data_IF_112632164626
#
_entry.id   IF_112632164626
#
_cell.length_a   1.000
_cell.length_b   1.000
_cell.length_c   1.000
_cell.angle_alpha   90.00
_cell.angle_beta   90.00
_cell.angle_gamma   90.00
#
_symmetry.space_group_name_H-M   'P 1'
#
loop_
_entity.id
_entity.type
_entity.pdbx_description
1 polymer ?
#
# COMPACT_ATOMS: atom_id res chain seq x y z
N UNK A 1 -22.34 -44.34 -17.08
CA UNK A 1 -20.64 -44.15 -16.64
C UNK A 1 -20.62 -42.68 -15.75
N UNK A 2 -20.23 -43.15 -15.01
CA UNK A 2 -20.22 -41.90 -13.69
C UNK A 2 -19.06 -41.21 -13.71
N UNK A 3 -18.66 -39.92 -14.45
CA UNK A 3 -17.73 -38.85 -14.30
C UNK A 3 -17.42 -38.37 -13.40
N UNK A 4 -16.56 -39.37 -12.42
CA UNK A 4 -16.34 -38.55 -11.03
C UNK A 4 -15.63 -37.51 -11.26
N UNK A 5 -16.56 -36.33 -10.99
CA UNK A 5 -15.13 -35.01 -11.10
C UNK A 5 -14.41 -35.14 -9.67
N UNK A 6 -13.24 -34.97 -9.45
CA UNK A 6 -12.40 -35.16 -8.94
C UNK A 6 -12.73 -33.24 -8.42
N UNK A 7 -12.47 -33.41 -7.33
CA UNK A 7 -12.73 -31.56 -6.88
C UNK A 7 -11.69 -30.98 -6.97
N UNK A 8 -11.17 -29.77 -7.94
CA UNK A 8 -9.74 -28.98 -7.51
C UNK A 8 -10.05 -28.41 -6.11
N UNK A 9 -8.85 -29.09 -5.62
CA UNK A 9 -8.90 -28.60 -4.03
C UNK A 9 -7.83 -27.17 -5.00
N UNK A 10 -8.41 -26.02 -4.75
CA UNK A 10 -7.54 -24.68 -4.79
C UNK A 10 -6.66 -24.52 -3.54
N UNK A 11 -5.17 -24.59 -3.79
CA UNK A 11 -4.35 -24.28 -2.38
C UNK A 11 -5.18 -23.22 -1.83
N UNK A 12 -5.77 -23.12 -0.90
CA UNK A 12 -5.79 -22.37 0.54
C UNK A 12 -4.92 -22.09 1.29
N UNK A 13 -4.38 -20.56 1.91
CA UNK A 13 -3.77 -20.72 2.69
C UNK A 13 -4.35 -20.69 4.04
N UNK A 14 -4.48 -21.29 5.21
CA UNK A 14 -4.60 -22.08 6.73
C UNK A 14 -4.57 -21.12 7.42
N UNK A 15 -3.53 -20.65 7.70
CA UNK A 15 -2.75 -19.08 8.51
C UNK A 15 -2.01 -18.59 7.80
N UNK A 16 -1.89 -17.51 8.35
CA UNK A 16 -0.88 -16.00 7.73
C UNK A 16 0.49 -16.48 9.26
N UNK A 17 0.22 -17.20 9.98
CA UNK A 17 1.37 -17.15 11.22
C UNK A 17 1.83 -16.00 11.93
N UNK A 18 0.75 -14.80 11.84
CA UNK A 18 0.90 -13.40 12.15
C UNK A 18 -0.48 -13.24 12.97
N UNK A 19 -0.55 -12.86 14.45
CA UNK A 19 -1.84 -12.77 15.46
C UNK A 19 -2.58 -11.86 14.37
N UNK A 20 -3.49 -11.58 14.58
CA UNK A 20 -4.73 -10.56 14.31
C UNK A 20 -4.93 -10.55 12.78
N UNK A 21 -4.24 -11.06 12.08
CA UNK A 21 -4.06 -11.15 10.64
C UNK A 21 -4.51 -12.10 9.85
N UNK A 22 -6.03 -12.28 9.32
CA UNK A 22 -6.74 -13.45 8.71
C UNK A 22 -6.36 -13.65 7.95
N UNK A 23 -6.55 -15.13 7.23
CA UNK A 23 -6.35 -14.88 5.79
C UNK A 23 -7.49 -14.66 4.89
N UNK A 24 -7.12 -13.77 3.91
CA UNK A 24 -8.13 -13.31 3.10
C UNK A 24 -8.78 -14.32 1.71
N UNK A 25 -9.46 -14.45 1.61
CA UNK A 25 -10.09 -15.93 0.32
C UNK A 25 -9.74 -15.35 -1.13
N UNK A 26 -10.09 -13.90 -1.19
CA UNK A 26 -9.33 -13.58 -2.26
C UNK A 26 -8.81 -12.15 -2.90
N UNK A 27 -7.77 -12.60 -2.49
CA UNK A 27 -7.03 -11.32 -1.97
C UNK A 27 -6.26 -10.41 -3.41
N UNK A 28 -5.99 -10.86 -4.31
CA UNK A 28 -5.30 -9.97 -5.38
C UNK A 28 -7.14 -9.07 -6.22
N UNK A 29 -8.03 -9.48 -6.48
CA UNK A 29 -9.39 -8.71 -6.90
C UNK A 29 -9.20 -7.51 -5.76
N UNK A 30 -9.31 -7.68 -4.51
CA UNK A 30 -9.46 -6.88 -3.36
C UNK A 30 -8.44 -5.94 -3.55
N UNK A 31 -7.65 -6.37 -3.55
CA UNK A 31 -5.93 -5.56 -3.83
C UNK A 31 -6.41 -4.63 -4.65
N UNK A 32 -6.50 -4.89 -5.89
CA UNK A 32 -6.83 -4.38 -7.31
C UNK A 32 -8.02 -3.26 -6.73
N UNK A 33 -8.89 -3.44 -6.42
CA UNK A 33 -10.04 -2.40 -6.22
C UNK A 33 -9.12 -1.58 -5.25
N UNK A 34 -8.84 -1.56 -3.87
CA UNK A 34 -7.59 -0.60 -3.35
C UNK A 34 -7.09 0.42 -4.25
N UNK A 35 -6.28 -0.46 -4.91
CA UNK A 35 -5.58 0.67 -5.12
C UNK A 35 -6.18 1.67 -6.77
N UNK A 36 -6.95 0.71 -7.19
CA UNK A 36 -8.08 1.77 -8.22
C UNK A 36 -8.98 2.87 -7.08
N UNK A 37 -9.00 2.63 -6.39
CA UNK A 37 -9.90 3.61 -5.50
C UNK A 37 -8.66 4.46 -4.91
N UNK A 38 -7.79 4.17 -4.44
CA UNK A 38 -6.27 5.28 -4.27
C UNK A 38 -5.97 5.83 -5.22
N UNK A 39 -6.29 5.44 -6.43
CA UNK A 39 -6.00 6.56 -7.80
C UNK A 39 -7.08 7.79 -7.72
N UNK A 40 -8.53 6.66 -7.47
CA UNK A 40 -9.21 7.90 -7.35
C UNK A 40 -9.40 8.67 -6.49
N UNK A 41 -9.27 8.67 -5.23
CA UNK A 41 -9.06 9.34 -4.59
C UNK A 41 -8.08 10.55 -4.60
N UNK A 42 -6.90 10.12 -5.08
CA UNK A 42 -5.44 10.56 -5.46
C UNK A 42 -6.48 12.13 -6.24
N UNK A 43 -6.83 11.93 -7.08
CA UNK A 43 -7.60 13.26 -7.99
C UNK A 43 -7.97 14.40 -6.93
N UNK A 44 -8.03 14.61 -5.71
CA UNK A 44 -8.50 15.32 -5.14
C UNK A 44 -7.04 16.29 -4.72
N UNK A 45 -5.97 15.68 -4.77
CA UNK A 45 -5.08 16.21 -4.44
C UNK A 45 -4.35 16.91 -5.96
N UNK A 46 -3.62 18.10 -5.71
CA UNK A 46 -3.10 19.16 -6.53
C UNK A 46 -1.84 18.01 -7.45
N UNK A 47 -1.73 18.15 -8.82
CA UNK A 47 -0.58 17.36 -9.31
C UNK A 47 0.91 17.74 -9.18
N UNK A 48 1.26 19.26 -8.93
CA UNK A 48 2.23 19.82 -8.19
C UNK A 48 2.75 18.71 -6.62
N UNK A 49 1.57 17.66 -6.29
CA UNK A 49 2.14 17.86 -4.68
C UNK A 49 3.60 16.68 -5.33
N UNK A 50 4.41 16.35 -4.23
CA UNK A 50 5.14 15.80 -4.47
C UNK A 50 4.84 13.92 -3.76
N UNK A 51 3.93 14.45 -2.79
CA UNK A 51 3.33 13.07 -2.32
C UNK A 51 1.94 11.73 -3.76
N UNK A 52 1.53 13.31 -4.25
CA UNK A 52 0.18 12.79 -5.12
C UNK A 52 1.56 11.81 -6.30
N UNK A 53 2.55 12.75 -6.16
CA UNK A 53 3.64 11.90 -7.79
C UNK A 53 4.15 10.42 -7.24
N UNK A 54 4.49 10.70 -5.51
CA UNK A 54 5.21 8.98 -4.76
C UNK A 54 3.96 8.15 -5.23
N UNK A 55 3.09 8.45 -4.47
CA UNK A 55 1.62 7.38 -4.46
C UNK A 55 1.18 6.94 -5.64
N UNK A 56 1.29 7.68 -6.78
CA UNK A 56 0.73 7.32 -8.00
C UNK A 56 1.59 6.54 -8.92
N UNK A 57 2.63 6.44 -8.73
CA UNK A 57 3.94 6.08 -9.36
C UNK A 57 4.00 4.49 -8.71
N UNK A 58 4.03 4.66 -7.13
CA UNK A 58 3.99 2.93 -6.52
C UNK A 58 2.52 2.32 -6.78
N UNK A 59 1.29 3.25 -6.78
CA UNK A 59 0.31 2.49 -6.90
C UNK A 59 0.27 1.76 -8.42
N UNK A 60 0.83 2.32 -9.28
CA UNK A 60 0.83 1.91 -10.60
C UNK A 60 1.83 0.80 -10.87
N UNK A 61 2.76 0.62 -10.29
CA UNK A 61 3.58 -0.06 -10.38
C UNK A 61 3.34 -1.38 -9.71
N UNK A 62 2.28 -1.46 -8.58
CA UNK A 62 2.04 -2.51 -8.00
C UNK A 62 1.14 -2.83 -8.81
N UNK A 63 0.01 -1.98 -9.25
CA UNK A 63 -1.14 -2.59 -9.71
C UNK A 63 -0.79 -3.23 -10.93
N UNK A 64 0.31 -2.85 -11.71
CA UNK A 64 1.00 -3.64 -13.10
C UNK A 64 1.24 -5.26 -12.52
N UNK A 65 2.22 -4.84 -11.64
CA UNK A 65 2.63 -6.47 -10.97
C UNK A 65 1.21 -7.29 -10.59
N UNK A 66 0.16 -6.77 -9.96
CA UNK A 66 -0.75 -7.52 -9.30
C UNK A 66 -1.32 -8.07 -10.70
N UNK A 67 -1.73 -7.24 -12.08
CA UNK A 67 -2.50 -8.36 -13.38
C UNK A 67 -1.75 -8.52 -14.35
N UNK A 68 -0.27 -8.46 -13.71
CA UNK A 68 0.97 -8.89 -14.30
C UNK A 68 0.78 -10.68 -14.04
N UNK A 69 0.60 -10.71 -12.69
CA UNK A 69 0.86 -12.41 -12.36
C UNK A 69 -0.12 -13.25 -12.48
N UNK A 70 -1.37 -12.82 -13.26
CA UNK A 70 -2.07 -13.88 -13.81
C UNK A 70 -2.47 -14.64 -12.74
N UNK A 71 -3.03 -14.52 -11.36
CA UNK A 71 -3.66 -15.06 -10.02
C UNK A 71 -2.57 -15.52 -9.35
N UNK A 72 -1.37 -15.66 -9.72
CA UNK A 72 -0.01 -16.31 -8.99
C UNK A 72 0.08 -15.41 -8.05
N UNK A 73 -0.39 -15.89 -6.57
CA UNK A 73 -0.23 -14.84 -5.42
C UNK A 73 1.36 -14.94 -5.02
N UNK A 74 1.81 -15.98 -4.99
CA UNK A 74 3.58 -15.83 -4.51
C UNK A 74 4.38 -15.49 -5.23
N UNK A 75 4.19 -15.48 -6.82
CA UNK A 75 4.78 -14.15 -7.49
C UNK A 75 4.54 -13.23 -7.14
N UNK A 76 3.27 -12.66 -6.89
CA UNK A 76 3.44 -11.13 -6.61
C UNK A 76 3.84 -10.40 -5.32
N UNK A 77 3.80 -11.62 -4.61
CA UNK A 77 4.50 -11.63 -2.59
C UNK A 77 5.92 -11.29 -3.06
N UNK A 78 6.53 -11.84 -3.80
CA UNK A 78 7.77 -12.16 -4.78
C UNK A 78 8.06 -10.08 -5.24
N UNK A 79 7.28 -10.50 -5.97
CA UNK A 79 7.51 -8.83 -6.64
C UNK A 79 7.14 -7.88 -6.07
N UNK A 80 6.01 -7.59 -4.95
CA UNK A 80 5.94 -6.45 -3.94
C UNK A 80 6.97 -6.59 -3.09
N UNK A 81 7.87 -7.68 -2.52
CA UNK A 81 8.91 -7.20 -1.48
C UNK A 81 8.22 -6.37 -0.34
N UNK A 82 6.68 -6.94 0.27
CA UNK A 82 6.10 -6.18 1.19
C UNK A 82 5.40 -7.64 2.20
N UNK A 83 6.29 -8.57 1.97
CA UNK A 83 5.79 -9.71 3.04
C UNK A 83 4.72 -10.53 2.48
N UNK A 84 3.78 -10.98 3.40
CA UNK A 84 2.71 -11.68 3.09
C UNK A 84 1.52 -10.57 1.64
N UNK A 85 0.66 -11.23 0.89
CA UNK A 85 -0.63 -10.75 0.41
C UNK A 85 -1.65 -10.09 1.37
N UNK A 86 -1.75 -10.64 2.58
CA UNK A 86 -2.53 -9.97 3.61
C UNK A 86 -2.07 -8.69 4.15
N UNK A 87 -0.75 -8.68 4.67
CA UNK A 87 -0.07 -7.59 4.92
C UNK A 87 -0.42 -6.30 3.74
N UNK A 88 0.26 -6.39 2.82
CA UNK A 88 0.19 -5.61 1.08
C UNK A 88 -1.24 -5.00 1.32
N UNK A 89 -2.63 -5.73 1.69
CA UNK A 89 -3.89 -5.14 1.81
C UNK A 89 -3.97 -4.23 2.62
N UNK A 90 -3.36 -4.96 3.62
CA UNK A 90 -3.47 -3.66 4.94
C UNK A 90 -3.22 -2.54 4.82
N UNK A 91 -1.85 -2.44 4.37
CA UNK A 91 -0.85 -1.41 3.57
C UNK A 91 -1.70 -0.52 2.78
N UNK A 92 -2.59 -1.08 1.78
CA UNK A 92 -2.63 -0.22 0.65
C UNK A 92 -4.53 -0.03 1.00
N UNK A 93 -4.91 -0.43 2.17
CA UNK A 93 -6.00 0.22 2.96
C UNK A 93 -5.62 1.42 3.41
N UNK A 94 -4.63 1.22 4.43
CA UNK A 94 -4.02 2.61 5.20
C UNK A 94 -3.61 4.12 4.25
N UNK A 95 -3.06 3.25 3.34
CA UNK A 95 -2.79 4.56 1.98
C UNK A 95 -3.63 5.02 1.56
N UNK A 96 -5.06 4.41 1.52
CA UNK A 96 -6.56 5.11 0.90
C UNK A 96 -6.92 5.70 2.43
N UNK A 97 -6.72 5.48 3.93
CA UNK A 97 -7.37 5.94 4.66
C UNK A 97 -6.53 7.47 4.73
N UNK A 98 -4.99 7.30 5.00
CA UNK A 98 -4.15 8.29 4.47
C UNK A 98 -4.34 9.37 3.47
N UNK A 99 -4.51 9.20 2.34
CA UNK A 99 -5.04 10.03 1.10
C UNK A 99 -6.40 10.74 1.60
N UNK A 100 -7.10 10.19 2.29
CA UNK A 100 -8.13 11.56 2.95
C UNK A 100 -7.65 12.22 3.62
N UNK A 101 -6.90 11.70 4.75
CA UNK A 101 -6.21 12.77 5.68
C UNK A 101 -5.34 13.68 5.34
N UNK A 102 -4.68 13.34 4.20
CA UNK A 102 -3.61 14.12 3.55
C UNK A 102 -4.67 15.34 2.12
N UNK A 103 -6.24 14.80 2.42
CA UNK A 103 -6.70 15.97 1.66
C UNK A 103 -7.28 17.07 2.60
N UNK A 104 -7.48 16.18 3.73
CA UNK A 104 -7.76 17.30 5.22
C UNK A 104 -6.67 18.40 5.42
N UNK A 105 -5.15 17.54 5.50
CA UNK A 105 -4.32 18.35 6.40
C UNK A 105 -3.27 19.60 4.95
N UNK A 106 -3.28 18.96 3.95
CA UNK A 106 -2.86 20.11 3.13
C UNK A 106 -1.35 19.89 3.12
N UNK A 107 -0.38 19.12 3.56
CA UNK A 107 0.86 18.78 3.73
C UNK A 107 1.41 19.57 2.39
N UNK A 108 1.13 19.96 1.63
CA UNK A 108 1.75 20.21 0.50
C UNK A 108 1.31 21.89 0.57
N UNK A 109 0.92 22.48 1.16
CA UNK A 109 0.96 23.93 1.13
C UNK A 109 2.60 24.66 2.42
N UNK A 110 3.20 25.69 1.54
CA UNK A 110 4.24 26.34 2.62
C UNK A 110 3.77 25.57 3.97
N UNK A 111 4.86 25.92 4.82
CA UNK A 111 5.00 25.96 6.55
C UNK A 111 4.41 26.62 7.20
N UNK A 112 3.23 26.45 7.64
CA UNK A 112 2.50 27.48 8.40
C UNK A 112 3.13 27.81 9.84
N UNK A 113 4.37 27.46 10.23
CA UNK A 113 5.29 28.41 11.11
C UNK A 113 6.69 28.22 11.27
N UNK A 114 7.05 29.54 11.20
CA UNK A 114 8.45 29.08 10.67
C UNK A 114 9.49 28.84 12.12
N UNK A 115 9.91 27.99 12.42
CA UNK A 115 11.27 27.65 13.53
C UNK A 115 11.37 28.76 13.90
N UNK A 116 11.36 29.21 15.54
CA UNK A 116 12.45 29.93 16.12
C UNK A 116 13.32 30.03 16.04
N UNK A 117 14.37 31.46 15.57
CA UNK A 117 16.02 31.17 15.77
C UNK A 117 16.77 30.38 16.85
N UNK A 118 17.41 29.37 16.17
CA UNK A 118 18.12 28.85 17.34
C UNK A 118 17.49 27.12 17.87
N UNK A 119 16.46 27.16 17.23
CA UNK A 119 15.35 25.99 17.45
C UNK A 119 16.22 24.84 16.95
N UNK A 120 16.64 24.64 16.06
CA UNK A 120 17.36 23.60 15.79
C UNK A 120 19.20 23.36 15.35
N UNK A 121 19.59 24.30 16.60
CA UNK A 121 21.30 24.36 16.99
C UNK A 121 21.30 23.25 17.86
N UNK A 122 21.92 22.15 17.44
CA UNK A 122 22.31 21.25 18.92
C UNK A 122 23.70 22.01 18.99
N UNK A 123 24.09 21.67 20.24
CA UNK A 123 25.68 21.88 20.97
C UNK A 123 26.16 20.86 20.36
N UNK A 124 27.22 21.43 19.28
CA UNK A 124 28.55 20.56 18.96
C UNK A 124 29.42 19.86 20.16
N UNK A 125 29.15 18.95 20.33
CA UNK A 125 30.33 18.43 21.47
C UNK A 125 31.56 18.37 20.62
N UNK A 126 32.31 19.43 21.67
CA UNK A 126 33.80 19.93 21.25
C UNK A 126 35.05 18.09 21.45
N UNK A 127 35.17 17.96 20.62
CA UNK A 127 36.14 16.78 20.51
C UNK A 127 37.06 17.10 20.96
N UNK A 128 37.63 17.38 22.01
CA UNK A 128 39.22 17.80 22.65
C UNK A 128 40.01 16.59 21.97
#
# INVERSE_FOLDING_TARGET
MFRLTRPLFQVVKTTTGITGLAVHPNPLPALTQVYESTLSALNSIPPTSVYRQGVEALTLRKLNIVKGANGDISAVEKQLEEGQIEESLQIAEDELKLVGKMAEWKAWEPLEEKPEPGQWEYPVASTT
#
